data_IF_426792380797
#
_entry.id   IF_426792380797
#
_cell.length_a   1.000
_cell.length_b   1.000
_cell.length_c   1.000
_cell.angle_alpha   90.00
_cell.angle_beta   90.00
_cell.angle_gamma   90.00
#
_symmetry.space_group_name_H-M   'P 1'
#
loop_
_entity.id
_entity.type
_entity.pdbx_description
1 polymer ?
#
# COMPACT_ATOMS: atom_id res chain seq x y z
N UNK A 1 -32.70 -5.60 -13.87
CA UNK A 1 -32.13 -6.46 -14.32
C UNK A 1 -31.83 -6.95 -13.26
N UNK A 2 -32.12 -8.28 -12.58
CA UNK A 2 -32.28 -9.39 -11.74
C UNK A 2 -31.08 -9.58 -11.05
N UNK A 3 -30.88 -9.45 -9.72
CA UNK A 3 -29.36 -9.58 -9.77
C UNK A 3 -29.00 -11.48 -9.73
N UNK A 4 -28.38 -11.98 -10.06
CA UNK A 4 -28.45 -13.62 -10.28
C UNK A 4 -27.65 -13.80 -8.47
N UNK A 5 -28.14 -14.37 -7.51
CA UNK A 5 -27.95 -14.25 -6.47
C UNK A 5 -26.49 -15.89 -6.60
N UNK A 6 -25.80 -15.59 -5.94
CA UNK A 6 -24.54 -16.52 -5.39
C UNK A 6 -25.08 -17.90 -5.06
N UNK A 7 -24.73 -18.95 -5.04
CA UNK A 7 -24.99 -20.10 -4.17
C UNK A 7 -24.08 -19.73 -3.26
N UNK A 8 -24.44 -20.82 -1.74
CA UNK A 8 -23.12 -20.67 -1.24
C UNK A 8 -21.51 -20.83 -1.49
N UNK A 9 -21.54 -22.18 -2.33
CA UNK A 9 -20.55 -22.40 -3.02
C UNK A 9 -20.06 -21.88 -3.65
N UNK A 10 -20.67 -21.10 -4.56
CA UNK A 10 -19.60 -19.74 -5.23
C UNK A 10 -19.51 -18.15 -4.35
N UNK A 11 -20.41 -18.37 -3.38
CA UNK A 11 -20.23 -17.05 -2.21
C UNK A 11 -18.73 -17.67 -1.51
N UNK A 12 -18.76 -18.70 -0.83
CA UNK A 12 -17.08 -18.49 -0.28
C UNK A 12 -16.11 -18.71 -1.19
N UNK A 13 -15.87 -19.84 -2.76
CA UNK A 13 -15.22 -19.04 -3.90
C UNK A 13 -14.69 -17.81 -3.93
N UNK A 14 -15.55 -16.95 -4.40
CA UNK A 14 -15.50 -15.61 -4.76
C UNK A 14 -14.47 -15.29 -2.73
N UNK A 15 -15.62 -15.13 -1.92
CA UNK A 15 -14.58 -14.88 -0.48
C UNK A 15 -13.23 -15.22 -0.45
N UNK A 16 -13.11 -16.47 -0.81
CA UNK A 16 -11.68 -17.11 -0.99
C UNK A 16 -10.48 -16.05 -1.98
N UNK A 17 -10.90 -15.83 -2.83
CA UNK A 17 -10.46 -15.31 -4.10
C UNK A 17 -9.82 -14.34 -3.60
N UNK A 18 -10.98 -13.30 -3.14
CA UNK A 18 -11.07 -11.86 -2.82
C UNK A 18 -10.11 -11.96 -1.56
N UNK A 19 -9.68 -12.79 -0.88
CA UNK A 19 -9.40 -12.61 0.52
C UNK A 19 -7.51 -13.26 0.26
N UNK A 20 -7.33 -13.62 -0.71
CA UNK A 20 -6.41 -14.22 -0.88
C UNK A 20 -5.80 -13.25 -1.80
N UNK A 21 -6.32 -12.60 -2.95
CA UNK A 21 -5.35 -11.50 -3.47
C UNK A 21 -5.19 -10.40 -2.18
N UNK A 22 -5.90 -10.29 -1.47
CA UNK A 22 -5.80 -9.00 -0.34
C UNK A 22 -4.66 -8.88 0.26
N UNK A 23 -4.30 -10.19 0.60
CA UNK A 23 -3.49 -11.07 1.77
C UNK A 23 -1.99 -11.02 0.79
N UNK A 24 -1.80 -11.34 -0.41
CA UNK A 24 -0.81 -12.22 -1.01
C UNK A 24 -0.26 -11.09 -1.96
N UNK A 25 -1.43 -9.89 -2.69
CA UNK A 25 -1.03 -9.11 -3.90
C UNK A 25 -1.34 -9.77 -4.61
N UNK A 26 -1.46 -10.88 -5.01
CA UNK A 26 -1.62 -12.19 -6.38
C UNK A 26 -2.67 -13.16 -6.36
N UNK A 27 -3.14 -13.11 -7.72
CA UNK A 27 -4.39 -14.28 -8.01
C UNK A 27 -4.16 -15.94 -7.50
N UNK A 28 -4.63 -16.22 -6.93
CA UNK A 28 -4.55 -17.40 -6.25
C UNK A 28 -4.37 -18.76 -7.52
N UNK A 29 -3.11 -19.39 -7.80
CA UNK A 29 -3.17 -20.67 -8.34
C UNK A 29 -4.22 -21.44 -8.35
N UNK A 30 -4.42 -22.37 -9.58
CA UNK A 30 -5.13 -23.22 -9.48
C UNK A 30 -4.89 -24.60 -8.32
N UNK A 31 -4.11 -24.42 -8.33
CA UNK A 31 -3.35 -25.59 -7.35
C UNK A 31 -3.86 -25.36 -5.96
N UNK A 32 -3.34 -24.20 -5.81
CA UNK A 32 -4.10 -23.23 -4.08
C UNK A 32 -5.67 -23.63 -3.93
N UNK A 33 -6.37 -23.43 -4.95
CA UNK A 33 -7.78 -22.83 -4.95
C UNK A 33 -8.11 -24.80 -4.92
N UNK A 34 -7.65 -25.80 -5.66
CA UNK A 34 -7.88 -27.24 -5.58
C UNK A 34 -7.51 -27.67 -4.27
N UNK A 35 -6.49 -27.25 -3.60
CA UNK A 35 -5.99 -27.52 -2.40
C UNK A 35 -7.15 -27.15 -1.12
N UNK A 36 -7.30 -25.92 -0.69
CA UNK A 36 -8.03 -24.68 0.33
C UNK A 36 -9.65 -25.63 -0.09
N UNK A 37 -10.20 -25.95 -1.15
CA UNK A 37 -11.31 -26.28 -1.53
C UNK A 37 -11.59 -28.22 -1.47
N UNK A 38 -10.65 -28.67 -1.23
CA UNK A 38 -10.58 -29.90 -1.57
C UNK A 38 -10.96 -30.57 -2.80
N UNK A 39 -11.13 -29.79 -3.76
CA UNK A 39 -11.96 -30.13 -5.14
C UNK A 39 -10.80 -31.68 -5.91
N UNK A 40 -11.55 -32.73 -6.73
CA UNK A 40 -10.62 -33.61 -7.40
C UNK A 40 -10.12 -33.30 -8.81
N UNK A 41 -10.22 -31.96 -8.76
CA UNK A 41 -9.70 -31.89 -10.55
C UNK A 41 -9.98 -30.46 -10.59
N UNK A 42 -8.59 -29.67 -11.15
CA UNK A 42 -9.06 -28.44 -11.59
C UNK A 42 -10.28 -27.88 -12.15
N UNK A 43 -11.00 -29.00 -12.98
CA UNK A 43 -11.85 -28.66 -14.04
C UNK A 43 -13.18 -27.38 -12.62
N UNK A 44 -13.14 -28.40 -11.91
CA UNK A 44 -14.09 -27.39 -10.55
C UNK A 44 -13.87 -26.22 -10.30
N UNK A 45 -12.63 -25.59 -10.42
CA UNK A 45 -12.16 -24.20 -10.38
C UNK A 45 -12.47 -23.65 -11.76
N UNK A 46 -12.22 -24.19 -13.08
CA UNK A 46 -13.01 -23.31 -14.41
C UNK A 46 -14.30 -23.59 -14.10
N UNK A 47 -14.89 -23.90 -13.76
CA UNK A 47 -16.37 -24.07 -13.57
C UNK A 47 -17.02 -23.41 -12.72
N UNK A 48 -16.46 -22.71 -11.71
CA UNK A 48 -16.77 -21.67 -10.26
C UNK A 48 -16.31 -20.38 -11.13
N UNK A 49 -15.51 -20.38 -12.04
CA UNK A 49 -14.50 -18.94 -12.78
C UNK A 49 -15.47 -18.88 -13.88
N UNK A 50 -15.43 -19.28 -14.47
CA UNK A 50 -17.31 -19.03 -15.57
C UNK A 50 -18.56 -18.92 -14.84
N UNK A 51 -19.25 -19.68 -14.03
CA UNK A 51 -20.53 -19.23 -13.53
C UNK A 51 -20.02 -18.06 -12.49
N UNK A 52 -19.21 -17.24 -11.80
CA UNK A 52 -18.48 -15.94 -10.95
C UNK A 52 -18.58 -15.05 -12.77
N UNK A 53 -18.14 -15.23 -13.64
CA UNK A 53 -18.17 -14.57 -14.52
C UNK A 53 -19.38 -14.19 -15.18
N UNK A 54 -19.94 -15.82 -15.28
CA UNK A 54 -21.46 -15.17 -15.90
C UNK A 54 -22.49 -14.37 -15.35
N UNK A 55 -22.27 -14.60 -13.97
CA UNK A 55 -23.29 -13.87 -13.05
C UNK A 55 -22.33 -12.55 -12.45
N UNK A 56 -21.24 -11.75 -13.48
CA UNK A 56 -21.12 -10.79 -13.80
C UNK A 56 -19.89 -10.15 -12.32
N UNK A 57 -19.87 -11.45 -11.51
CA UNK A 57 -18.78 -11.00 -10.62
C UNK A 57 -17.17 -11.06 -10.88
N UNK A 58 -16.91 -11.45 -12.01
CA UNK A 58 -15.34 -11.43 -12.77
C UNK A 58 -15.52 -10.79 -13.80
N UNK A 59 -14.35 -10.02 -14.71
CA UNK A 59 -14.22 -10.27 -15.80
C UNK A 59 -13.19 -10.80 -16.56
N UNK A 60 -12.75 -10.59 -17.93
CA UNK A 60 -12.00 -11.81 -18.30
C UNK A 60 -10.18 -11.12 -18.81
N UNK A 61 -9.42 -10.88 -18.60
CA UNK A 61 -8.55 -10.50 -19.21
C UNK A 61 -7.38 -11.13 -19.14
N UNK A 62 -7.14 -11.14 -20.94
CA UNK A 62 -6.85 -12.49 -21.89
C UNK A 62 -6.72 -13.65 -21.16
N UNK A 63 -5.90 -14.27 -20.57
CA UNK A 63 -5.88 -15.95 -20.13
C UNK A 63 -6.36 -15.99 -18.57
N UNK A 64 -6.71 -15.43 -17.96
CA UNK A 64 -6.94 -14.76 -16.54
C UNK A 64 -8.70 -13.95 -16.72
N UNK A 65 -8.52 -14.36 -15.05
CA UNK A 65 -10.10 -13.59 -14.83
C UNK A 65 -9.48 -12.47 -13.74
N UNK A 66 -10.34 -11.06 -13.40
CA UNK A 66 -9.93 -9.81 -12.68
C UNK A 66 -11.61 -10.08 -12.08
N UNK A 67 -11.44 -9.37 -10.84
CA UNK A 67 -12.68 -9.13 -9.80
C UNK A 67 -13.13 -8.37 -10.54
N UNK A 68 -14.73 -8.14 -10.44
CA UNK A 68 -15.51 -6.84 -10.95
C UNK A 68 -15.55 -6.31 -9.64
N UNK A 69 -14.71 -4.80 -9.15
CA UNK A 69 -14.93 -4.06 -7.53
C UNK A 69 -16.37 -3.98 -7.53
N UNK A 70 -17.37 -3.61 -8.44
CA UNK A 70 -18.26 -3.22 -7.69
C UNK A 70 -19.63 -4.41 -7.35
N UNK A 71 -18.80 -5.93 -7.91
CA UNK A 71 -19.98 -6.70 -7.35
C UNK A 71 -18.50 -7.95 -6.65
N UNK A 72 -17.78 -7.33 -5.83
CA UNK A 72 -16.94 -8.37 -4.48
C UNK A 72 -17.92 -8.30 -3.59
N UNK A 73 -18.29 -9.11 -2.89
CA UNK A 73 -18.87 -9.71 -1.56
C UNK A 73 -18.24 -8.42 -0.72
N UNK A 74 -18.89 -7.70 -0.31
CA UNK A 74 -18.40 -6.52 0.67
C UNK A 74 -17.76 -6.66 1.80
N UNK A 75 -16.70 -6.41 1.85
CA UNK A 75 -15.65 -6.78 2.47
C UNK A 75 -15.99 -6.24 3.51
N UNK A 76 -16.46 -6.87 4.69
CA UNK A 76 -16.40 -5.80 6.38
C UNK A 76 -15.43 -5.35 6.51
N UNK A 77 -15.59 -3.97 6.83
CA UNK A 77 -14.67 -2.71 6.86
C UNK A 77 -13.52 -2.40 5.34
N UNK A 78 -14.22 -1.67 4.46
CA UNK A 78 -13.67 -0.83 3.62
C UNK A 78 -13.14 0.31 4.32
N UNK A 79 -13.07 0.38 5.35
CA UNK A 79 -12.95 1.67 6.14
C UNK A 79 -12.88 1.51 8.01
N UNK A 80 -12.51 2.89 8.50
CA UNK A 80 -12.21 2.37 10.07
C UNK A 80 -13.44 3.49 10.20
N UNK A 81 -14.76 3.03 11.17
CA UNK A 81 -15.92 3.47 11.97
C UNK A 81 -15.41 4.75 12.47
N UNK A 82 -15.63 5.94 11.93
CA UNK A 82 -15.74 6.86 13.15
C UNK A 82 -16.64 7.17 14.23
N UNK A 83 -16.18 6.72 15.13
CA UNK A 83 -17.49 6.85 16.84
C UNK A 83 -17.58 7.76 16.60
N UNK A 84 -17.34 8.84 17.07
CA UNK A 84 -16.76 10.10 17.72
C UNK A 84 -16.39 11.44 17.81
N UNK A 85 -16.37 12.59 18.39
CA UNK A 85 -15.62 13.41 18.25
C UNK A 85 -15.17 13.27 20.10
N UNK A 86 -13.70 14.15 19.50
CA UNK A 86 -13.16 14.24 20.66
C UNK A 86 -12.93 15.61 20.99
N UNK A 87 -12.86 16.29 21.79
CA UNK A 87 -12.92 17.75 21.88
C UNK A 87 -11.67 18.33 22.79
N UNK A 88 -10.35 18.62 22.51
CA UNK A 88 -9.12 18.91 23.04
C UNK A 88 -9.43 20.54 23.95
N UNK A 89 -9.17 20.17 24.77
CA UNK A 89 -9.04 21.67 26.03
C UNK A 89 -10.52 21.71 27.04
N UNK A 90 -11.21 20.84 26.77
CA UNK A 90 -12.28 20.48 27.92
C UNK A 90 -13.17 19.18 28.23
N UNK A 91 -13.06 18.61 29.42
CA UNK A 91 -14.06 17.51 29.39
C UNK A 91 -15.76 17.73 29.04
N UNK A 92 -15.54 17.26 27.96
CA UNK A 92 -17.42 17.41 27.53
C UNK A 92 -17.23 16.08 27.36
N UNK A 93 -19.20 15.74 27.71
CA UNK A 93 -19.42 14.25 27.94
C UNK A 93 -19.21 13.77 26.33
N UNK A 94 -19.14 12.44 26.18
CA UNK A 94 -18.55 12.13 25.03
C UNK A 94 -19.87 11.37 23.98
N UNK A 95 -20.44 12.49 22.91
CA UNK A 95 -21.61 11.99 22.46
C UNK A 95 -20.95 10.61 21.30
N UNK A 96 -21.52 9.37 21.82
CA UNK A 96 -21.30 8.41 20.86
C UNK A 96 -22.16 8.80 19.71
N UNK A 97 -21.26 8.89 18.42
CA UNK A 97 -22.05 9.51 17.16
C UNK A 97 -21.58 8.41 15.89
N UNK A 98 -22.28 8.13 15.10
CA UNK A 98 -21.76 7.12 13.90
C UNK A 98 -21.54 8.11 13.04
N UNK A 99 -20.62 9.04 12.59
CA UNK A 99 -20.29 9.36 11.67
C UNK A 99 -19.51 9.50 10.57
N UNK A 100 -19.95 7.46 10.50
CA UNK A 100 -19.52 7.36 9.34
C UNK A 100 -17.79 6.53 8.86
N UNK A 101 -17.52 6.15 7.71
CA UNK A 101 -16.23 5.64 7.82
C UNK A 101 -14.83 6.19 7.20
N UNK A 102 -14.19 6.25 7.52
CA UNK A 102 -12.67 7.02 7.29
C UNK A 102 -12.39 5.63 6.16
N UNK A 103 -11.86 5.48 4.65
CA UNK A 103 -10.94 5.01 4.05
C UNK A 103 -10.01 5.60 3.65
N UNK A 104 -9.06 5.28 2.75
CA UNK A 104 -7.86 5.40 2.20
C UNK A 104 -8.17 6.55 1.41
N UNK A 105 -9.04 6.53 0.28
CA UNK A 105 -9.82 7.58 -0.23
C UNK A 105 -10.41 9.06 0.09
N UNK A 106 -10.51 8.36 0.90
CA UNK A 106 -10.95 10.11 2.25
C UNK A 106 -9.88 10.50 2.81
N UNK A 107 -8.81 10.05 2.88
CA UNK A 107 -7.48 10.35 4.08
C UNK A 107 -6.87 10.99 2.93
N UNK A 108 -6.94 10.15 1.67
CA UNK A 108 -5.66 11.13 0.93
C UNK A 108 -6.64 11.03 -0.37
N UNK A 109 -6.96 12.55 -0.91
CA UNK A 109 -7.90 12.38 -2.30
C UNK A 109 -7.15 12.11 -3.63
N UNK A 110 -5.81 12.07 -3.51
CA UNK A 110 -4.73 11.93 -4.51
C UNK A 110 -4.32 10.66 -4.58
N UNK A 111 -5.10 9.68 -4.07
CA UNK A 111 -4.62 7.99 -3.97
C UNK A 111 -4.09 7.43 -5.13
N UNK A 112 -5.00 7.77 -6.23
CA UNK A 112 -3.73 7.71 -7.76
C UNK A 112 -2.68 7.46 -7.65
N UNK A 113 -2.07 8.61 -6.92
CA UNK A 113 -0.50 9.05 -6.69
C UNK A 113 -0.11 8.51 -5.96
N UNK A 114 -0.59 7.74 -5.40
CA UNK A 114 0.26 7.25 -4.35
C UNK A 114 0.54 5.15 -4.66
N UNK A 115 1.96 5.14 -4.44
CA UNK A 115 1.77 3.32 -4.50
C UNK A 115 2.94 3.40 -3.29
N UNK A 116 3.35 1.95 -3.05
CA UNK A 116 3.96 2.06 -2.07
C UNK A 116 5.33 1.01 -2.15
N UNK A 117 6.49 0.79 -1.61
CA UNK A 117 7.70 0.36 -1.66
C UNK A 117 7.83 -0.41 -0.42
N UNK A 118 8.38 -2.06 -0.36
CA UNK A 118 8.64 -2.77 0.13
C UNK A 118 10.09 -2.26 1.13
N UNK A 119 10.80 -1.59 2.45
CA UNK A 119 11.49 -1.68 2.65
C UNK A 119 12.66 -2.69 3.09
N UNK A 120 14.17 -3.02 2.36
CA UNK A 120 15.14 -3.85 2.45
C UNK A 120 15.85 -2.96 3.60
N UNK A 121 16.64 -3.20 4.26
CA UNK A 121 17.81 -2.84 4.67
C UNK A 121 17.51 -0.94 6.44
N UNK A 122 18.83 -1.20 6.70
CA UNK A 122 18.35 -0.50 7.81
C UNK A 122 19.01 1.17 7.85
N UNK A 123 18.73 1.53 6.83
CA UNK A 123 19.59 3.00 6.45
C UNK A 123 18.40 4.14 6.86
N UNK A 124 17.69 3.72 7.10
CA UNK A 124 16.81 4.79 7.63
C UNK A 124 15.76 4.74 9.03
N UNK A 125 16.59 3.58 10.04
CA UNK A 125 16.19 3.32 11.25
C UNK A 125 16.30 4.71 12.30
N UNK A 126 17.26 5.51 12.03
CA UNK A 126 17.24 6.80 13.02
C UNK A 126 15.79 7.36 12.73
N UNK A 127 14.70 7.15 11.60
CA UNK A 127 13.46 7.78 11.15
C UNK A 127 12.36 6.81 12.46
N UNK A 128 12.55 5.72 12.58
CA UNK A 128 11.70 4.69 12.43
C UNK A 128 11.40 3.65 11.34
N UNK A 129 11.94 3.63 10.47
CA UNK A 129 11.79 2.97 9.47
C UNK A 129 12.67 1.71 9.22
N UNK A 130 12.36 1.10 9.16
CA UNK A 130 12.81 -0.65 9.31
C UNK A 130 12.84 -1.41 8.06
N UNK A 131 13.50 -2.43 7.98
CA UNK A 131 13.88 -3.77 6.99
C UNK A 131 12.43 -4.14 6.93
N UNK A 132 11.56 -4.58 6.08
CA UNK A 132 10.40 -4.78 6.03
C UNK A 132 8.97 -4.29 6.17
N UNK A 133 9.39 -2.92 6.42
CA UNK A 133 8.48 -1.93 6.30
C UNK A 133 7.60 -1.46 5.02
N UNK A 134 6.44 -1.28 4.69
CA UNK A 134 6.18 -0.82 3.68
C UNK A 134 6.01 1.18 3.85
N UNK A 135 6.97 1.61 2.90
CA UNK A 135 6.85 2.89 2.74
C UNK A 135 5.89 3.09 1.69
N UNK A 136 4.95 4.04 1.97
CA UNK A 136 4.15 4.96 0.99
C UNK A 136 4.56 6.28 0.51
N UNK A 137 4.27 6.59 -0.70
CA UNK A 137 4.97 7.34 -1.49
C UNK A 137 3.94 8.43 -2.18
N UNK A 138 4.15 9.32 -2.35
CA UNK A 138 3.37 10.50 -3.33
C UNK A 138 4.22 10.37 -4.59
N UNK A 139 3.51 10.35 -6.02
CA UNK A 139 4.32 10.73 -7.16
C UNK A 139 4.37 12.22 -7.25
N UNK A 140 5.35 12.83 -6.46
CA UNK A 140 5.37 13.91 -6.59
C UNK A 140 6.95 14.41 -5.96
N UNK A 141 7.72 15.90 -6.39
CA UNK A 141 8.61 16.28 -6.42
C UNK A 141 8.63 15.96 -4.41
N UNK A 142 10.04 15.87 -3.87
CA UNK A 142 10.51 15.23 -3.17
C UNK A 142 10.66 17.27 -2.55
N UNK A 143 10.56 17.76 -1.49
CA UNK A 143 11.27 19.19 -0.93
C UNK A 143 12.22 19.09 -0.14
N UNK A 144 13.31 20.03 -0.23
CA UNK A 144 14.81 20.07 0.06
C UNK A 144 14.25 19.60 1.68
N UNK A 145 15.53 18.49 2.32
CA UNK A 145 15.44 17.75 3.13
C UNK A 145 14.27 17.24 3.38
N UNK A 146 13.48 16.99 2.83
CA UNK A 146 12.46 15.72 2.37
C UNK A 146 13.01 14.40 2.57
N UNK A 147 11.61 13.40 2.73
CA UNK A 147 12.41 12.26 2.70
C UNK A 147 11.62 11.95 1.51
N UNK A 148 12.46 10.88 0.55
CA UNK A 148 11.40 10.10 -0.48
C UNK A 148 12.58 9.27 -1.37
N UNK A 149 11.90 8.24 -1.98
CA UNK A 149 12.63 7.56 -2.73
C UNK A 149 13.19 7.49 -4.08
N UNK A 150 14.15 7.15 -4.44
CA UNK A 150 15.25 7.97 -5.35
C UNK A 150 15.81 6.78 -6.16
N UNK A 151 15.55 6.53 -7.34
CA UNK A 151 16.18 5.46 -8.74
C UNK A 151 17.70 6.38 -8.73
N UNK A 152 19.04 5.15 -8.44
CA UNK A 152 20.00 5.97 -8.46
C UNK A 152 20.79 4.59 -9.13
N UNK A 153 21.11 4.87 -10.66
CA UNK A 153 22.14 4.22 -11.14
C UNK A 153 21.48 2.65 -11.47
N UNK A 154 20.04 2.19 -11.15
CA UNK A 154 19.29 1.19 -11.55
C UNK A 154 18.44 0.96 -9.83
N UNK A 155 19.53 1.08 -8.80
CA UNK A 155 19.00 0.59 -7.53
C UNK A 155 17.74 1.88 -6.66
N UNK A 156 16.94 1.37 -6.36
CA UNK A 156 15.71 2.12 -5.34
C UNK A 156 16.32 2.40 -4.24
N UNK A 157 16.59 3.70 -3.76
CA UNK A 157 16.74 4.28 -2.12
C UNK A 157 16.23 4.95 -1.76
N UNK A 158 15.46 4.96 -0.45
CA UNK A 158 14.92 5.95 0.65
C UNK A 158 15.80 6.54 1.21
N UNK A 159 15.56 7.72 0.74
CA UNK A 159 16.62 8.72 1.66
C UNK A 159 16.33 10.50 2.25
N UNK A 160 16.80 10.91 3.12
CA UNK A 160 16.55 11.90 3.05
C UNK A 160 17.54 12.94 1.91
N UNK A 161 16.71 13.68 1.22
CA UNK A 161 17.14 14.51 -0.14
C UNK A 161 17.63 15.66 -0.03
N UNK A 162 18.84 16.39 -0.44
CA UNK A 162 19.02 17.74 -0.53
C UNK A 162 19.52 18.05 -1.65
N UNK A 163 19.14 19.65 -2.14
CA UNK A 163 19.20 19.75 -3.69
C UNK A 163 20.29 21.39 -2.90
N UNK A 164 21.65 21.33 -3.59
CA UNK A 164 22.69 22.44 -3.48
C UNK A 164 23.39 22.75 -4.69
N UNK A 165 23.74 23.64 -4.64
CA UNK A 165 24.82 23.85 -5.37
C UNK A 165 25.56 22.93 -6.41
N UNK A 166 25.53 22.12 -5.10
CA UNK A 166 26.75 21.03 -5.40
C UNK A 166 26.06 19.77 -6.36
N UNK A 167 24.72 19.88 -6.41
CA UNK A 167 24.17 18.42 -6.59
C UNK A 167 22.82 18.03 -6.12
N UNK A 168 22.69 16.83 -5.82
CA UNK A 168 21.92 15.52 -4.91
C UNK A 168 23.05 15.26 -3.72
N UNK A 169 22.25 15.32 -2.52
CA UNK A 169 22.62 14.78 -2.01
C UNK A 169 21.60 14.09 -1.02
N UNK A 170 21.90 12.56 -0.95
CA UNK A 170 20.95 11.61 -0.51
C UNK A 170 21.87 11.30 0.51
N UNK A 171 21.16 11.75 2.09
CA UNK A 171 20.94 11.24 3.22
C UNK A 171 20.44 10.60 3.98
N UNK A 172 21.28 9.13 4.90
CA UNK A 172 20.57 8.07 5.06
C UNK A 172 20.31 8.62 6.75
N UNK A 173 19.18 8.15 7.78
CA UNK A 173 18.95 8.00 8.97
C UNK A 173 19.68 7.04 9.55
N UNK A 174 20.74 6.99 9.15
CA UNK A 174 21.46 5.69 10.11
C UNK A 174 23.28 5.88 10.13
N UNK A 175 23.94 6.20 11.25
CA UNK A 175 25.41 6.89 11.16
C UNK A 175 26.18 5.49 10.44
N UNK A 176 25.64 4.39 10.55
CA UNK A 176 26.34 3.13 9.60
C UNK A 176 26.17 3.13 8.27
N UNK A 177 25.63 4.14 7.65
CA UNK A 177 25.41 4.34 5.75
C UNK A 177 26.24 5.77 5.96
N UNK A 178 26.96 5.78 5.36
CA UNK A 178 27.22 7.31 3.68
C UNK A 178 26.46 7.89 3.07
N UNK A 179 26.69 9.31 3.55
CA UNK A 179 25.86 10.18 2.21
C UNK A 179 25.96 10.03 0.99
N UNK A 180 25.10 9.53 0.42
CA UNK A 180 25.72 9.60 -1.24
C UNK A 180 25.70 10.88 -2.14
N UNK A 181 26.76 11.46 -2.80
CA UNK A 181 26.89 12.98 -3.14
C UNK A 181 26.61 12.75 -4.79
N UNK A 182 25.87 13.15 -5.87
CA UNK A 182 25.44 12.68 -6.98
C UNK A 182 25.63 14.11 -7.51
N UNK A 183 26.86 14.45 -8.06
CA UNK A 183 27.06 15.34 -9.00
C UNK A 183 26.38 16.24 -9.84
N UNK A 184 26.61 17.19 -10.77
CA UNK A 184 25.36 17.08 -12.09
C UNK A 184 26.50 17.09 -12.99
N UNK A 185 27.64 17.10 -12.78
CA UNK A 185 28.53 16.65 -14.57
C UNK A 185 29.06 15.32 -14.13
N UNK A 186 28.36 14.43 -13.32
CA UNK A 186 28.79 13.05 -13.89
C UNK A 186 27.61 12.48 -14.12
N UNK A 187 27.78 11.96 -15.07
CA UNK A 187 26.83 11.06 -16.31
C UNK A 187 25.61 9.85 -15.39
N UNK A 188 25.14 10.34 -14.27
CA UNK A 188 24.32 8.85 -13.74
C UNK A 188 23.26 9.39 -13.66
N UNK A 189 22.36 8.15 -13.97
CA UNK A 189 20.64 7.69 -14.20
C UNK A 189 20.04 8.20 -12.51
N UNK A 190 19.53 9.38 -12.44
CA UNK A 190 19.14 9.61 -11.33
C UNK A 190 17.17 10.16 -11.23
N UNK A 191 16.19 9.50 -10.95
CA UNK A 191 15.21 9.62 -10.75
C UNK A 191 14.25 9.90 -9.18
N UNK A 192 13.96 10.52 -9.41
CA UNK A 192 12.80 10.88 -8.13
C UNK A 192 11.73 10.05 -8.29
N UNK A 193 11.23 9.19 -7.83
CA UNK A 193 10.27 8.21 -7.80
C UNK A 193 9.02 8.83 -6.67
N UNK A 194 8.88 9.73 -6.19
CA UNK A 194 8.10 9.91 -5.13
C UNK A 194 8.44 10.95 -3.13
N UNK A 195 7.65 11.75 -2.93
CA UNK A 195 7.82 11.59 -1.93
C UNK A 195 7.34 10.80 -0.64
N UNK A 196 7.84 10.75 0.47
CA UNK A 196 7.04 9.83 1.61
C UNK A 196 6.20 10.73 2.37
N UNK A 197 4.86 9.86 2.32
CA UNK A 197 3.90 10.50 2.98
C UNK A 197 3.73 9.83 4.69
N UNK A 198 4.71 8.24 4.73
CA UNK A 198 4.33 7.67 6.13
C UNK A 198 4.44 5.73 5.57
N UNK A 199 5.07 5.08 6.62
CA UNK A 199 5.30 3.63 6.39
C UNK A 199 4.07 2.92 7.18
N UNK A 200 3.82 1.60 7.31
CA UNK A 200 3.25 0.56 7.71
C UNK A 200 3.69 -0.44 7.91
N UNK A 201 3.65 -0.98 8.98
CA UNK A 201 4.27 -2.18 10.12
C UNK A 201 3.06 -3.12 10.35
N UNK A 202 3.67 -4.40 11.31
CA UNK A 202 2.48 -4.83 11.78
C UNK A 202 1.86 -4.20 13.21
N UNK A 203 2.72 -3.47 13.72
CA UNK A 203 2.40 -2.82 14.86
C UNK A 203 1.70 -1.11 14.18
N UNK A 204 1.76 -0.92 13.02
CA UNK A 204 0.63 0.36 13.09
C UNK A 204 0.78 0.77 11.36
N UNK A 205 0.23 2.09 11.39
CA UNK A 205 0.95 3.40 10.48
C UNK A 205 1.51 4.19 11.06
N UNK A 206 2.27 4.77 10.81
CA UNK A 206 3.77 5.85 11.09
C UNK A 206 4.01 7.04 10.11
N UNK A 207 4.46 7.95 10.72
CA UNK A 207 4.97 8.90 10.24
C UNK A 207 6.44 9.43 10.82
N UNK A 208 7.74 9.28 9.66
CA UNK A 208 9.02 9.54 10.20
C UNK A 208 9.05 11.03 10.86
N UNK A 209 9.22 10.78 12.17
CA UNK A 209 9.82 11.72 13.44
C UNK A 209 10.78 12.81 12.33
N UNK A 210 10.57 13.89 13.11
CA UNK A 210 11.89 14.73 12.65
C UNK A 210 13.00 14.74 13.49
N UNK A 211 13.98 13.93 12.58
CA UNK A 211 15.17 14.61 14.11
C UNK A 211 15.73 15.31 14.57
N UNK A 212 15.68 16.08 15.83
CA UNK A 212 16.33 17.14 16.33
C UNK A 212 17.75 17.38 15.75
N UNK A 213 17.60 18.45 15.00
CA UNK A 213 18.55 19.33 14.39
C UNK A 213 19.72 19.47 16.21
N UNK A 214 20.71 18.32 15.64
CA UNK A 214 22.27 18.73 16.75
C UNK A 214 22.94 20.05 16.22
N UNK A 215 22.51 21.04 16.43
CA UNK A 215 23.28 22.06 15.84
C UNK A 215 24.43 21.82 17.07
N UNK A 216 25.97 21.95 16.23
CA UNK A 216 26.91 21.19 16.24
C UNK A 216 27.63 23.04 16.42
#
# INVERSE_FOLDING_TARGET
>A
MSRRQLTQKQHAFLTYITRHIRETGVWPTYREIVEYFNYRSPNSVTQNLQALHKKGFLTRNGDGYDLVDSKAPPTELTGIPVKGIITAGHLQEAVEANLGTITLETLFPSLHRMFAIRVSGMSMKGVGIYDGDYVLLMDEDIPNGGIGAVLFNGETSLKRVYYDAQGLRLEPANEEYDDIVIRPDVFEEVRIMGRYVGHVNRSGIFRAGRMPRYEA
#
